data_IF_390380128101
#
_entry.id   IF_390380128101
#
_cell.length_a   1.000
_cell.length_b   1.000
_cell.length_c   1.000
_cell.angle_alpha   90.00
_cell.angle_beta   90.00
_cell.angle_gamma   90.00
#
_symmetry.space_group_name_H-M   'P 1'
#
loop_
_entity.id
_entity.type
_entity.pdbx_description
1 polymer ?
#
# COMPACT_ATOMS: atom_id res chain seq x y z
N UNK A 1 6.79 -22.76 -7.10
CA UNK A 1 6.65 -22.99 -8.49
C UNK A 1 6.21 -21.76 -8.90
N UNK A 2 6.31 -21.98 -9.98
CA UNK A 2 5.58 -20.69 -10.77
C UNK A 2 3.96 -20.51 -10.57
N UNK A 3 3.60 -19.24 -10.43
CA UNK A 3 2.20 -18.83 -9.74
C UNK A 3 2.19 -17.99 -11.40
N UNK A 4 0.06 -18.12 -11.78
CA UNK A 4 -0.02 -17.54 -12.81
C UNK A 4 0.03 -16.32 -12.54
N UNK A 5 0.60 -15.39 -11.56
CA UNK A 5 0.93 -13.70 -11.76
C UNK A 5 2.69 -14.06 -11.94
N UNK A 6 3.19 -14.41 -11.93
CA UNK A 6 4.69 -14.32 -11.96
C UNK A 6 5.14 -13.17 -13.12
N UNK A 7 4.74 -13.39 -14.43
CA UNK A 7 4.47 -12.23 -15.54
C UNK A 7 3.93 -11.06 -15.29
N UNK A 8 2.87 -11.21 -14.35
CA UNK A 8 2.19 -9.54 -13.82
C UNK A 8 3.35 -8.87 -13.19
N UNK A 9 3.98 -9.50 -11.81
CA UNK A 9 4.87 -8.99 -10.66
C UNK A 9 6.14 -8.59 -11.61
N UNK A 10 6.39 -9.48 -12.53
CA UNK A 10 8.27 -9.16 -13.34
C UNK A 10 7.68 -8.02 -13.98
N UNK A 11 6.55 -7.61 -14.35
CA UNK A 11 6.34 -6.47 -15.05
C UNK A 11 6.28 -5.59 -14.10
N UNK A 12 5.97 -5.61 -12.98
CA UNK A 12 5.86 -4.56 -12.02
C UNK A 12 7.03 -4.77 -11.26
N UNK A 13 8.18 -4.78 -11.60
CA UNK A 13 9.80 -4.55 -11.16
C UNK A 13 9.75 -5.11 -9.66
N UNK A 14 9.24 -6.28 -9.50
CA UNK A 14 9.10 -7.25 -7.98
C UNK A 14 10.17 -7.68 -8.12
N UNK A 15 10.97 -7.90 -7.07
CA UNK A 15 12.39 -9.04 -6.23
C UNK A 15 11.22 -10.29 -6.49
N UNK A 16 10.80 -10.92 -7.28
CA UNK A 16 10.21 -12.03 -7.51
C UNK A 16 10.40 -13.29 -6.23
N UNK A 17 11.75 -13.51 -5.67
CA UNK A 17 12.41 -14.51 -4.77
C UNK A 17 12.01 -13.61 -3.68
N UNK A 18 12.18 -12.65 -3.26
CA UNK A 18 11.67 -11.54 -1.60
C UNK A 18 10.21 -12.19 -1.85
N UNK A 19 9.72 -11.56 -2.89
CA UNK A 19 8.39 -11.71 -2.96
C UNK A 19 7.27 -12.91 -2.23
N UNK A 20 8.14 -13.87 -3.10
CA UNK A 20 7.37 -15.48 -2.94
C UNK A 20 7.59 -15.95 -1.49
N UNK A 21 9.14 -15.71 -0.61
CA UNK A 21 9.26 -15.58 0.68
C UNK A 21 7.88 -14.96 1.38
N UNK A 22 7.71 -13.83 1.26
CA UNK A 22 6.56 -12.63 2.03
C UNK A 22 5.31 -13.78 1.83
N UNK A 23 5.07 -14.02 0.88
CA UNK A 23 3.65 -14.61 0.78
C UNK A 23 3.78 -15.71 1.08
N UNK A 24 4.58 -17.35 1.35
CA UNK A 24 4.42 -17.78 2.05
C UNK A 24 4.66 -17.73 3.33
N UNK A 25 5.56 -17.00 4.17
CA UNK A 25 5.34 -15.89 5.43
C UNK A 25 4.33 -16.02 6.22
N UNK A 26 3.12 -15.22 5.25
CA UNK A 26 1.64 -15.06 5.30
C UNK A 26 0.98 -15.90 5.51
N UNK A 27 1.33 -17.14 4.26
CA UNK A 27 -0.09 -17.48 4.08
C UNK A 27 0.46 -19.02 5.30
N UNK A 28 1.40 -18.96 5.72
CA UNK A 28 1.47 -20.33 7.09
C UNK A 28 0.80 -18.86 8.29
N UNK A 29 0.96 -17.89 8.53
CA UNK A 29 0.64 -17.43 9.62
C UNK A 29 -1.13 -16.83 9.63
N UNK A 30 -1.59 -16.81 8.38
CA UNK A 30 -3.19 -17.12 8.42
C UNK A 30 -3.59 -18.42 8.50
N UNK A 31 -3.55 -19.13 7.56
CA UNK A 31 -3.40 -20.47 8.59
C UNK A 31 -3.31 -20.80 9.70
N UNK A 32 -2.21 -20.57 10.64
CA UNK A 32 -2.17 -20.15 11.87
C UNK A 32 -3.18 -19.54 13.15
N UNK A 33 -3.49 -18.46 12.89
CA UNK A 33 -4.29 -17.43 13.73
C UNK A 33 -5.56 -17.74 13.02
N UNK A 34 -5.80 -17.28 12.00
CA UNK A 34 -7.18 -17.39 12.03
C UNK A 34 -7.92 -18.56 10.96
N UNK A 35 -6.82 -19.61 10.41
CA UNK A 35 -7.78 -21.03 9.98
C UNK A 35 -8.29 -21.88 11.08
N UNK A 36 -7.67 -21.77 12.28
CA UNK A 36 -7.43 -22.59 13.00
C UNK A 36 -8.69 -22.14 14.33
N UNK A 37 -8.95 -21.34 14.32
CA UNK A 37 -9.90 -20.83 14.95
C UNK A 37 -11.83 -21.52 14.57
N UNK A 38 -12.14 -21.84 16.03
CA UNK A 38 -13.81 -22.31 16.07
C UNK A 38 -14.52 -21.27 15.99
N UNK A 39 -15.57 -21.56 15.49
CA UNK A 39 -16.96 -20.85 15.40
C UNK A 39 -16.83 -19.47 14.82
N UNK A 40 -15.74 -19.42 13.56
CA UNK A 40 -15.89 -18.31 12.38
C UNK A 40 -16.99 -18.52 11.90
N UNK A 41 -17.70 -17.14 11.39
CA UNK A 41 -19.02 -17.41 10.26
C UNK A 41 -18.75 -17.60 8.88
N UNK A 42 -19.75 -18.12 8.58
CA UNK A 42 -19.33 -18.47 6.87
C UNK A 42 -19.04 -17.78 6.36
N UNK A 43 -19.59 -16.35 5.94
CA UNK A 43 -19.29 -15.23 5.63
C UNK A 43 -17.86 -14.38 5.28
N UNK A 44 -17.18 -15.19 6.14
CA UNK A 44 -15.61 -14.89 6.66
C UNK A 44 -14.85 -15.75 4.88
N UNK A 45 -15.59 -16.46 4.55
CA UNK A 45 -14.41 -17.26 3.47
C UNK A 45 -14.55 -16.44 2.40
N UNK A 46 -15.28 -15.13 2.14
CA UNK A 46 -14.88 -14.46 0.96
C UNK A 46 -13.29 -13.31 1.40
N UNK A 47 -13.26 -13.10 2.91
CA UNK A 47 -11.65 -12.49 3.68
C UNK A 47 -10.36 -13.89 3.03
N UNK A 48 -11.23 -14.45 3.73
CA UNK A 48 -10.17 -16.02 3.57
C UNK A 48 -9.69 -16.13 2.07
N UNK A 49 -10.71 -15.91 1.30
CA UNK A 49 -10.26 -16.11 -0.28
C UNK A 49 -9.02 -14.51 -0.91
N UNK A 50 -9.92 -13.13 -0.66
CA UNK A 50 -9.14 -12.17 -0.65
C UNK A 50 -7.74 -12.67 -0.12
N UNK A 51 -7.20 -12.89 1.04
CA UNK A 51 -6.49 -13.02 1.60
C UNK A 51 -5.10 -14.18 0.76
N UNK A 52 -5.87 -15.19 0.21
CA UNK A 52 -5.06 -16.02 -0.13
C UNK A 52 -4.70 -15.55 -1.74
N UNK A 53 -5.25 -14.57 -2.54
CA UNK A 53 -5.13 -13.64 -3.49
C UNK A 53 -4.59 -12.42 -3.15
N UNK A 54 -4.19 -11.85 -2.31
CA UNK A 54 -3.71 -10.73 -1.44
C UNK A 54 -2.68 -9.71 -2.50
N UNK A 55 -2.05 -10.87 -3.23
CA UNK A 55 -1.06 -9.65 -4.42
C UNK A 55 -1.24 -10.34 -5.66
N UNK A 56 -1.87 -11.00 -5.95
CA UNK A 56 -2.62 -11.49 -6.63
C UNK A 56 -3.87 -11.08 -8.16
N UNK A 57 -5.20 -11.51 -7.46
CA UNK A 57 -6.27 -11.09 -8.56
C UNK A 57 -6.26 -9.78 -8.12
N UNK A 58 -6.51 -9.40 -7.43
CA UNK A 58 -6.55 -7.43 -6.80
C UNK A 58 -5.61 -6.92 -7.60
N UNK A 59 -4.35 -7.10 -7.98
CA UNK A 59 -3.08 -6.43 -8.64
C UNK A 59 -3.41 -6.81 -9.82
N UNK A 60 -3.96 -7.73 -10.35
CA UNK A 60 -4.69 -7.94 -11.83
C UNK A 60 -5.89 -7.22 -12.37
N UNK A 61 -6.85 -6.95 -11.78
CA UNK A 61 -7.51 -5.64 -11.96
C UNK A 61 -7.02 -4.45 -11.95
N UNK A 62 -6.08 -4.38 -11.04
CA UNK A 62 -5.61 -2.60 -10.83
C UNK A 62 -4.70 -2.75 -12.76
N UNK A 63 -4.35 -3.60 -12.96
CA UNK A 63 -3.43 -3.61 -14.21
C UNK A 63 -4.31 -3.78 -15.48
N UNK A 64 -5.54 -4.44 -15.15
CA UNK A 64 -6.46 -4.07 -16.59
C UNK A 64 -7.04 -2.92 -16.22
N UNK A 65 -7.25 -2.13 -15.22
CA UNK A 65 -7.98 -1.01 -15.60
C UNK A 65 -7.12 0.27 -15.42
N UNK A 66 -6.00 0.49 -15.57
CA UNK A 66 -4.26 1.06 -16.23
C UNK A 66 -4.26 0.58 -17.62
N UNK A 67 -4.43 -0.32 -18.16
CA UNK A 67 -4.56 -0.87 -19.60
C UNK A 67 -6.42 -0.24 -20.20
N UNK A 68 -7.03 0.03 -19.74
CA UNK A 68 -8.42 0.84 -19.83
C UNK A 68 -8.20 2.11 -19.67
N UNK A 69 -7.25 2.67 -19.52
CA UNK A 69 -6.90 4.47 -19.54
C UNK A 69 -7.27 5.13 -17.98
N UNK A 70 -7.67 3.83 -16.76
CA UNK A 70 -8.09 4.30 -15.47
C UNK A 70 -6.54 4.73 -14.76
N UNK A 71 -7.00 5.80 -13.72
CA UNK A 71 -5.49 5.96 -12.59
C UNK A 71 -5.44 4.92 -11.46
N UNK A 72 -4.78 4.87 -10.90
CA UNK A 72 -4.56 3.94 -9.60
C UNK A 72 -3.78 5.18 -9.10
N UNK A 73 -4.66 5.66 -7.96
CA UNK A 73 -4.15 6.92 -6.70
C UNK A 73 -3.59 5.70 -5.50
N UNK A 74 -2.63 5.87 -4.92
CA UNK A 74 -2.37 5.50 -3.78
C UNK A 74 -2.35 6.46 -2.00
N UNK A 75 -2.75 6.07 -1.49
CA UNK A 75 -3.10 7.18 -0.03
C UNK A 75 -2.60 6.13 1.06
N UNK A 76 -2.26 7.20 1.55
CA UNK A 76 -1.88 6.96 3.10
C UNK A 76 -2.51 7.34 4.34
N UNK A 77 -3.78 7.94 3.80
CA UNK A 77 -4.89 8.77 5.22
C UNK A 77 -6.36 8.93 4.70
N UNK A 78 -6.90 8.56 5.76
CA UNK A 78 -8.05 8.79 5.39
C UNK A 78 -8.86 10.24 5.29
N UNK A 79 -8.08 11.31 5.21
CA UNK A 79 -8.22 12.41 4.66
C UNK A 79 -8.13 12.45 3.38
N UNK A 80 -7.55 12.05 2.73
CA UNK A 80 -7.27 11.86 1.26
C UNK A 80 -8.99 11.46 0.35
N UNK A 81 -9.86 12.54 -0.12
CA UNK A 81 -10.77 11.97 -0.43
C UNK A 81 -10.75 10.96 -1.59
N UNK A 82 -11.15 9.78 -1.32
CA UNK A 82 -11.48 8.42 -1.66
C UNK A 82 -12.79 9.49 -3.08
N UNK A 83 -13.36 10.19 -2.71
CA UNK A 83 -15.14 10.32 -3.52
C UNK A 83 -14.66 10.91 -4.34
N UNK A 84 -13.51 11.56 -4.75
CA UNK A 84 -13.10 12.83 -5.81
C UNK A 84 -12.30 11.85 -6.90
N UNK A 85 -11.09 10.50 -5.96
CA UNK A 85 -10.40 9.45 -6.96
C UNK A 85 -11.75 8.59 -8.08
N UNK A 86 -12.61 8.23 -7.05
CA UNK A 86 -13.81 7.56 -7.92
C UNK A 86 -14.59 7.86 -8.75
N UNK A 87 -14.66 9.29 -8.33
CA UNK A 87 -15.57 10.59 -9.71
C UNK A 87 -14.91 10.63 -10.36
N UNK A 88 -13.64 10.67 -10.62
CA UNK A 88 -13.00 11.14 -11.76
C UNK A 88 -12.32 9.57 -12.50
N UNK A 89 -13.25 8.38 -12.42
CA UNK A 89 -13.47 7.21 -12.27
C UNK A 89 -12.07 6.41 -12.22
N UNK A 90 -10.91 6.79 -11.28
CA UNK A 90 -10.13 6.16 -10.71
C UNK A 90 -10.30 5.23 -10.00
N UNK A 91 -9.15 4.70 -9.05
CA UNK A 91 -9.17 3.47 -8.68
C UNK A 91 -8.62 4.32 -7.39
N UNK A 92 -8.61 4.06 -5.81
CA UNK A 92 -7.87 4.41 -4.82
C UNK A 92 -7.30 2.79 -4.10
N UNK A 93 -6.34 2.94 -3.34
CA UNK A 93 -5.80 1.91 -2.69
C UNK A 93 -4.85 2.87 -1.90
N UNK A 94 -5.34 2.59 -0.31
CA UNK A 94 -4.39 2.26 1.31
C UNK A 94 -3.49 1.47 1.23
N UNK A 95 -2.15 2.14 1.19
CA UNK A 95 -0.79 2.22 1.30
C UNK A 95 -0.08 1.88 2.19
N UNK A 96 -0.49 2.13 3.53
CA UNK A 96 -0.12 1.76 4.85
C UNK A 96 0.03 0.56 5.12
N UNK A 97 1.60 0.16 5.40
CA UNK A 97 2.03 -1.08 5.81
C UNK A 97 2.44 -1.62 7.06
N UNK A 98 1.99 -2.64 7.36
CA UNK A 98 1.85 -3.16 8.92
C UNK A 98 3.08 -4.45 8.37
N UNK A 99 4.08 -4.53 7.67
CA UNK A 99 4.75 -5.97 7.77
C UNK A 99 6.23 -4.93 8.38
N UNK A 100 6.95 -5.66 8.90
CA UNK A 100 8.74 -5.44 9.40
C UNK A 100 9.42 -5.66 8.11
N UNK A 101 9.01 -5.22 6.69
CA UNK A 101 9.69 -5.67 5.60
C UNK A 101 10.35 -4.64 5.27
N UNK A 102 11.64 -4.74 4.40
CA UNK A 102 12.82 -3.56 4.09
C UNK A 102 13.37 -2.54 4.97
N UNK A 103 13.04 -3.08 6.27
CA UNK A 103 13.52 -2.02 7.31
C UNK A 103 14.95 -1.60 7.09
N UNK A 104 15.65 -2.49 6.95
CA UNK A 104 17.22 -2.35 7.27
C UNK A 104 17.82 -0.94 5.51
N UNK A 105 16.66 -1.46 4.53
CA UNK A 105 16.86 -0.03 3.02
C UNK A 105 16.32 1.21 3.98
N UNK A 106 14.81 0.95 4.63
CA UNK A 106 14.30 2.31 4.73
C UNK A 106 15.16 3.07 6.02
N UNK A 107 15.76 2.24 6.59
CA UNK A 107 16.64 2.83 7.44
C UNK A 107 17.82 4.03 7.35
N UNK A 108 18.16 3.26 5.91
CA UNK A 108 19.49 4.03 5.38
C UNK A 108 19.14 5.72 4.90
N UNK A 109 17.95 5.48 4.71
CA UNK A 109 17.26 7.01 4.77
C UNK A 109 16.45 7.74 5.54
N UNK A 110 15.44 6.57 6.74
CA UNK A 110 15.06 7.47 7.52
C UNK A 110 15.67 6.83 8.92
N UNK A 111 15.40 8.17 9.90
CA UNK A 111 15.92 7.60 10.94
C UNK A 111 15.41 6.20 12.04
N UNK A 112 16.25 5.65 12.48
CA UNK A 112 15.47 3.85 13.33
C UNK A 112 14.15 4.46 14.33
N UNK A 113 14.12 4.92 14.76
CA UNK A 113 13.07 5.97 15.29
C UNK A 113 12.16 6.19 14.82
N UNK A 114 11.77 6.31 13.61
CA UNK A 114 10.71 6.69 12.74
C UNK A 114 9.58 5.64 13.15
N UNK A 115 8.23 5.98 12.81
CA UNK A 115 7.23 4.94 13.08
C UNK A 115 7.62 4.04 12.29
N UNK A 116 7.32 2.66 12.72
CA UNK A 116 7.21 1.15 11.80
C UNK A 116 6.43 1.77 10.69
N UNK A 117 5.17 2.14 10.68
CA UNK A 117 4.52 2.01 9.40
C UNK A 117 5.20 3.01 8.48
N UNK A 118 6.04 3.69 8.86
CA UNK A 118 6.53 4.37 7.55
C UNK A 118 7.71 3.83 7.46
N UNK A 119 8.31 3.45 8.18
CA UNK A 119 9.63 2.38 7.61
C UNK A 119 9.03 1.09 7.05
N UNK A 120 8.09 1.03 6.72
CA UNK A 120 7.42 -0.61 6.49
C UNK A 120 6.92 0.13 5.04
N UNK A 121 6.22 1.28 4.46
CA UNK A 121 5.66 1.68 3.34
C UNK A 121 6.86 1.97 2.26
N UNK A 122 8.05 2.28 2.93
CA UNK A 122 9.31 2.91 2.47
C UNK A 122 10.07 1.72 2.14
N UNK A 123 10.46 0.75 3.02
CA UNK A 123 10.83 -0.85 3.18
C UNK A 123 9.92 -1.63 2.17
N UNK A 124 9.00 -1.08 1.73
CA UNK A 124 8.35 -2.09 0.81
C UNK A 124 8.81 -1.44 -0.39
N UNK A 125 8.52 -0.06 -0.60
CA UNK A 125 8.74 0.59 -2.12
C UNK A 125 10.20 0.55 -2.37
N UNK A 126 11.43 0.48 -1.68
CA UNK A 126 12.88 0.59 -1.95
C UNK A 126 13.25 -1.30 -2.08
N UNK A 127 12.80 -2.36 -1.52
CA UNK A 127 12.94 -3.35 -1.48
C UNK A 127 12.03 -4.36 -2.72
N UNK A 128 11.17 -3.73 -3.51
CA UNK A 128 10.13 -3.95 -4.65
C UNK A 128 9.23 -5.09 -4.24
N UNK A 129 8.79 -5.46 -3.34
CA UNK A 129 7.85 -6.11 -2.62
C UNK A 129 6.45 -5.80 -2.53
N UNK A 130 5.59 -4.59 -2.73
CA UNK A 130 4.45 -4.58 -2.66
C UNK A 130 3.89 -4.05 -4.36
N UNK A 131 3.11 -5.08 -4.88
CA UNK A 131 2.71 -4.56 -6.12
C UNK A 131 1.31 -3.64 -5.86
N UNK A 132 0.87 -3.73 -4.99
CA UNK A 132 -0.20 -2.44 -4.97
C UNK A 132 0.67 -0.98 -5.07
N UNK A 133 2.23 -0.87 -4.43
CA UNK A 133 2.44 0.52 -4.57
C UNK A 133 3.06 0.81 -5.77
N UNK A 134 3.60 0.08 -6.59
CA UNK A 134 4.14 -0.37 -7.94
C UNK A 134 3.20 -0.25 -8.90
N UNK A 135 1.72 -0.59 -8.61
CA UNK A 135 0.82 -0.57 -9.56
C UNK A 135 0.13 1.06 -9.44
N UNK A 136 0.73 1.97 -8.58
CA UNK A 136 0.22 3.58 -8.57
C UNK A 136 0.48 4.26 -9.50
N UNK A 137 -0.50 4.75 -10.06
CA UNK A 137 0.25 6.24 -11.08
C UNK A 137 0.73 7.60 -10.70
N UNK A 138 -0.21 7.15 -8.99
CA UNK A 138 0.30 8.96 -8.50
C UNK A 138 0.37 7.97 -6.73
N UNK A 139 0.83 8.68 -6.17
CA UNK A 139 0.57 8.86 -4.57
C UNK A 139 0.60 10.14 -4.11
N UNK A 140 -0.63 10.04 -3.07
CA UNK A 140 -1.11 11.08 -2.19
C UNK A 140 -0.82 11.00 -0.70
N UNK A 141 -0.21 11.46 -0.50
CA UNK A 141 0.26 12.14 1.11
C UNK A 141 -0.01 13.68 1.78
N UNK A 142 0.14 13.44 2.77
CA UNK A 142 -0.49 14.19 3.56
C UNK A 142 0.18 15.35 5.23
N UNK A 143 0.04 16.32 4.75
CA UNK A 143 0.62 16.77 6.29
C UNK A 143 0.19 16.63 7.94
N UNK A 144 0.19 15.36 7.97
CA UNK A 144 -0.50 14.66 9.48
C UNK A 144 0.40 14.59 10.34
N UNK A 145 1.43 13.70 10.42
CA UNK A 145 2.21 13.74 11.24
C UNK A 145 3.66 13.86 11.14
N UNK A 146 4.86 14.06 11.61
CA UNK A 146 6.06 15.23 11.02
C UNK A 146 7.26 14.02 10.42
N UNK A 147 6.81 12.17 11.01
CA UNK A 147 7.58 11.54 10.31
C UNK A 147 6.90 11.32 9.01
N UNK A 148 5.72 11.69 8.60
CA UNK A 148 4.76 10.89 6.97
C UNK A 148 5.32 11.89 6.34
N UNK A 149 5.09 13.37 6.90
CA UNK A 149 5.14 15.00 5.98
C UNK A 149 7.18 14.89 5.68
N UNK A 150 7.58 14.72 6.44
CA UNK A 150 9.45 14.41 5.86
C UNK A 150 9.67 13.40 5.14
N UNK A 151 8.84 11.85 5.59
CA UNK A 151 9.51 10.95 4.31
C UNK A 151 8.67 11.57 3.26
N UNK A 152 7.51 12.05 2.78
CA UNK A 152 7.04 11.91 1.76
C UNK A 152 7.87 12.46 1.00
N UNK A 153 9.11 13.77 1.40
CA UNK A 153 9.82 14.38 0.55
C UNK A 153 11.11 13.49 -0.09
N UNK A 154 11.10 12.41 0.63
CA UNK A 154 12.02 11.48 0.14
C UNK A 154 11.80 10.39 -0.55
N UNK A 155 10.17 10.28 -0.39
CA UNK A 155 9.87 8.81 -1.25
C UNK A 155 9.25 9.56 -2.91
N UNK A 156 9.23 10.93 -2.69
CA UNK A 156 9.03 10.95 -4.21
C UNK A 156 10.32 11.01 -5.27
N UNK A 157 11.58 10.71 -4.47
CA UNK A 157 12.33 10.36 -5.29
C UNK A 157 12.08 8.99 -6.25
N UNK A 158 10.76 8.38 -5.57
CA UNK A 158 11.00 7.02 -5.38
C UNK A 158 9.54 6.46 -6.56
N UNK A 159 8.55 7.65 -6.25
CA UNK A 159 7.30 7.19 -6.42
C UNK A 159 6.66 8.82 -7.15
N UNK A 160 5.21 9.26 -8.20
CA UNK A 160 5.20 10.05 -8.05
C UNK A 160 4.43 10.65 -6.61
N UNK A 161 4.65 11.87 -6.25
CA UNK A 161 3.30 12.05 -4.73
C UNK A 161 3.33 13.36 -5.51
N UNK A 162 1.89 13.80 -4.58
CA UNK A 162 1.01 14.48 -4.31
C UNK A 162 1.05 14.69 -2.43
N UNK A 163 1.17 15.97 -2.16
CA UNK A 163 1.17 16.00 -0.88
C UNK A 163 0.10 17.20 -0.57
N UNK A 164 -0.94 16.73 0.22
CA UNK A 164 -2.10 17.79 0.89
C UNK A 164 -1.78 18.11 1.79
N UNK A 165 -2.06 19.56 1.81
CA UNK A 165 -1.75 20.04 3.45
C UNK A 165 -2.84 20.40 4.31
N UNK A 166 -2.98 19.08 5.65
CA UNK A 166 -4.24 19.34 6.16
C UNK A 166 -3.67 20.47 7.36
N UNK A 167 -4.94 20.97 7.64
CA UNK A 167 -5.21 22.12 8.44
C UNK A 167 -4.65 21.25 10.19
N UNK A 168 -4.18 22.03 10.93
CA UNK A 168 -4.22 21.57 12.17
C UNK A 168 -5.05 21.90 13.14
N UNK A 169 -6.41 22.66 12.70
CA UNK A 169 -7.01 23.20 13.68
C UNK A 169 -8.15 22.89 12.82
N UNK A 170 -9.86 23.27 13.83
CA UNK A 170 -10.61 23.36 13.36
C UNK A 170 -12.05 24.51 13.18
N UNK A 171 -11.16 25.78 13.20
CA UNK A 171 -11.60 27.00 12.91
C UNK A 171 -12.04 27.36 11.88
N UNK A 172 -12.80 28.53 11.37
CA UNK A 172 -13.55 28.68 10.35
C UNK A 172 -12.27 28.73 9.22
N UNK A 173 -10.90 29.50 9.57
CA UNK A 173 -10.31 29.75 8.27
C UNK A 173 -9.27 28.76 7.54
N UNK A 174 -9.51 27.21 8.54
CA UNK A 174 -8.95 26.14 8.37
C UNK A 174 -10.27 25.07 7.72
N UNK A 175 -11.49 25.73 8.21
CA UNK A 175 -12.45 24.79 7.22
C UNK A 175 -12.33 25.53 5.53
N UNK A 176 -11.88 27.04 5.89
CA UNK A 176 -11.80 26.97 4.12
C UNK A 176 -10.00 26.95 3.59
N UNK A 177 -9.52 26.43 4.20
CA UNK A 177 -8.33 25.92 3.45
C UNK A 177 -8.54 24.51 2.94
N UNK A 178 -9.26 23.97 3.93
CA UNK A 178 -9.85 21.92 3.24
C UNK A 178 -10.96 22.29 2.38
#
# INVERSE_FOLDING_TARGET
>A
MPTPYDEMWEKLNLDLSAHEGLLQVLGKFYGDIYLTQEGRLKGMEYLDFVLSEVHGLRIKELQEARAQGRKVVGTFCVFVPEELILAADGVCVGLCAGAEVGMEAAEKLLPRNTCALIKSFVGFKLSRLCPFIESCDLVVGETTCDGKKKAYEIFADYAPVYVMEIPQMKQACDRDLW
#
